data_IF_793868608947
#
_entry.id   IF_793868608947
#
_cell.length_a   1.000
_cell.length_b   1.000
_cell.length_c   1.000
_cell.angle_alpha   90.00
_cell.angle_beta   90.00
_cell.angle_gamma   90.00
#
_symmetry.space_group_name_H-M   'P 1'
#
loop_
_entity.id
_entity.type
_entity.pdbx_description
1 polymer ?
#
# COMPACT_ATOMS: atom_id res chain seq x y z
N UNK A 1 25.27 -6.56 -34.99
CA UNK A 1 23.84 -5.85 -34.60
C UNK A 1 24.28 -5.98 -32.94
N UNK A 2 24.68 -4.81 -32.54
CA UNK A 2 24.53 -4.80 -30.64
C UNK A 2 23.14 -4.72 -30.30
N UNK A 3 22.47 -5.83 -29.78
CA UNK A 3 21.43 -5.89 -29.16
C UNK A 3 21.05 -5.15 -28.03
N UNK A 4 20.06 -4.09 -28.46
CA UNK A 4 19.69 -2.96 -27.27
C UNK A 4 19.46 -3.73 -26.50
N UNK A 5 20.05 -3.81 -24.75
CA UNK A 5 19.35 -4.29 -24.01
C UNK A 5 18.85 -3.29 -23.16
N UNK A 6 17.12 -3.82 -23.14
CA UNK A 6 16.40 -2.49 -22.98
C UNK A 6 17.02 -2.70 -20.87
N UNK A 7 16.85 -1.02 -20.70
CA UNK A 7 17.23 -0.94 -19.44
C UNK A 7 15.90 -1.37 -18.76
N UNK A 8 16.04 -2.42 -17.59
CA UNK A 8 15.02 -2.92 -16.84
C UNK A 8 14.84 -2.00 -16.18
N UNK A 9 13.32 -1.41 -15.94
CA UNK A 9 12.72 -0.08 -15.38
C UNK A 9 12.83 -0.63 -13.82
N UNK A 10 13.38 0.06 -12.71
CA UNK A 10 13.28 -0.54 -11.58
C UNK A 10 11.87 -0.43 -10.95
N UNK A 11 11.10 -1.30 -10.08
CA UNK A 11 10.38 -1.16 -9.48
C UNK A 11 10.01 -0.44 -8.02
N UNK A 12 9.22 0.75 -7.68
CA UNK A 12 9.58 1.66 -6.60
C UNK A 12 9.23 0.42 -5.13
N UNK A 13 8.94 -1.00 -5.02
CA UNK A 13 8.86 -1.12 -3.54
C UNK A 13 8.33 -0.47 -2.71
N UNK A 14 8.69 -0.48 -1.48
CA UNK A 14 8.07 0.20 -0.22
C UNK A 14 8.23 1.15 -0.23
N UNK A 15 8.99 2.10 -1.32
CA UNK A 15 9.69 3.02 -1.18
C UNK A 15 8.50 4.29 -1.24
N UNK A 16 7.14 4.47 -0.73
CA UNK A 16 6.35 5.27 -0.61
C UNK A 16 5.90 5.54 0.88
N UNK A 17 6.25 6.52 0.82
CA UNK A 17 6.17 7.65 2.21
C UNK A 17 4.27 8.29 2.21
N UNK A 18 4.15 8.24 1.32
CA UNK A 18 3.41 9.31 1.15
C UNK A 18 1.95 8.90 0.26
N UNK A 19 0.85 8.70 0.46
CA UNK A 19 -0.07 8.62 -0.98
C UNK A 19 -1.03 9.83 -0.83
N UNK A 20 -1.66 10.63 -2.27
CA UNK A 20 -2.34 11.68 -2.09
C UNK A 20 -3.35 10.84 -3.17
N UNK A 21 -4.73 11.05 -2.20
CA UNK A 21 -5.89 10.80 -3.35
C UNK A 21 -6.58 12.00 -3.20
N UNK A 22 -6.77 11.82 -4.78
CA UNK A 22 -7.08 13.25 -5.31
C UNK A 22 -8.95 13.24 -5.56
N UNK A 23 -9.26 14.21 -5.12
CA UNK A 23 -10.61 14.57 -5.38
C UNK A 23 -11.92 13.64 -4.49
N UNK A 24 -11.21 13.37 -3.17
CA UNK A 24 -11.99 12.18 -2.94
C UNK A 24 -12.93 12.71 -1.37
N UNK A 25 -12.53 14.49 -1.18
CA UNK A 25 -13.49 14.65 -0.19
C UNK A 25 -14.50 16.03 -0.59
N UNK A 26 -15.93 15.18 -0.57
CA UNK A 26 -16.28 17.05 -0.49
C UNK A 26 -16.73 18.05 0.78
N UNK A 27 -16.55 19.12 0.46
CA UNK A 27 -16.95 19.99 1.89
C UNK A 27 -17.91 21.02 1.20
N UNK A 28 -19.10 21.25 2.19
CA UNK A 28 -20.16 22.39 1.64
C UNK A 28 -19.63 23.88 1.15
N UNK A 29 -18.30 23.82 1.20
CA UNK A 29 -17.98 25.30 0.54
C UNK A 29 -16.86 25.01 -0.58
N UNK A 30 -16.55 23.59 -1.14
CA UNK A 30 -15.63 23.68 -2.27
C UNK A 30 -15.36 22.18 -2.88
N UNK A 31 -15.25 22.11 -4.09
CA UNK A 31 -15.25 21.22 -5.05
C UNK A 31 -13.89 20.42 -4.51
N UNK A 32 -14.01 18.95 -4.41
CA UNK A 32 -13.22 17.71 -4.37
C UNK A 32 -12.08 18.45 -4.09
N UNK A 33 -11.48 18.41 -2.37
CA UNK A 33 -10.61 18.24 -1.66
C UNK A 33 -9.49 16.90 -1.52
N UNK A 34 -8.25 17.10 -1.82
CA UNK A 34 -7.25 15.99 -1.63
C UNK A 34 -6.99 15.53 -0.77
N UNK A 35 -6.51 13.79 -0.34
CA UNK A 35 -6.42 13.68 1.26
C UNK A 35 -5.08 13.15 0.66
N UNK A 36 -4.03 13.69 1.76
CA UNK A 36 -2.83 13.35 1.89
C UNK A 36 -2.82 11.74 3.50
N UNK A 37 -2.39 10.83 2.77
CA UNK A 37 -2.03 9.94 3.80
C UNK A 37 -0.74 9.60 4.29
N UNK A 38 -0.33 9.22 4.82
CA UNK A 38 1.58 9.02 5.73
C UNK A 38 1.29 7.41 5.90
N UNK A 39 2.63 6.85 5.41
CA UNK A 39 2.57 5.24 5.69
C UNK A 39 2.21 5.01 7.29
N UNK A 40 2.07 4.09 7.73
CA UNK A 40 1.99 3.44 8.93
C UNK A 40 2.85 2.04 8.65
N UNK A 41 3.52 1.57 9.71
CA UNK A 41 4.44 0.55 10.05
C UNK A 41 3.04 -0.59 10.33
N UNK A 42 2.60 -1.42 9.91
CA UNK A 42 1.96 -2.67 10.34
C UNK A 42 2.83 -3.04 11.68
N UNK A 43 2.65 -3.57 12.27
CA UNK A 43 3.54 -4.40 13.49
C UNK A 43 3.17 -6.10 13.16
N UNK A 44 3.89 -7.03 13.01
CA UNK A 44 3.48 -7.76 12.83
C UNK A 44 2.86 -8.54 13.82
N UNK A 45 2.18 -9.42 14.21
CA UNK A 45 1.34 -10.33 15.07
C UNK A 45 2.38 -10.95 16.17
N UNK A 46 2.17 -10.82 17.34
CA UNK A 46 2.66 -11.51 18.20
C UNK A 46 2.31 -13.01 17.69
N UNK A 47 3.24 -13.69 17.38
CA UNK A 47 3.47 -15.32 17.33
C UNK A 47 3.13 -16.01 18.53
N UNK A 48 2.13 -16.48 18.33
CA UNK A 48 1.73 -17.62 19.68
C UNK A 48 2.33 -18.99 19.20
N UNK A 49 3.87 -19.20 20.38
CA UNK A 49 4.21 -20.15 20.77
C UNK A 49 3.64 -21.26 20.60
N UNK A 50 3.15 -22.12 20.30
CA UNK A 50 2.83 -23.79 20.38
C UNK A 50 4.19 -24.18 21.14
N UNK A 51 3.90 -24.78 22.57
CA UNK A 51 4.91 -25.68 23.41
C UNK A 51 5.42 -26.54 22.82
N UNK A 52 5.52 -26.70 21.75
CA UNK A 52 6.04 -28.35 21.59
C UNK A 52 7.47 -28.02 20.72
N UNK A 53 8.21 -28.63 21.54
CA UNK A 53 10.16 -28.70 21.11
C UNK A 53 10.11 -28.99 19.57
N UNK A 54 10.32 -28.33 18.50
CA UNK A 54 10.76 -28.21 17.50
C UNK A 54 11.86 -27.21 17.43
N UNK A 55 12.86 -27.73 17.15
CA UNK A 55 14.43 -26.89 17.05
C UNK A 55 14.36 -26.23 16.29
N UNK A 56 14.44 -24.33 16.49
CA UNK A 56 14.14 -23.81 15.49
C UNK A 56 15.09 -23.33 14.68
N UNK A 57 14.19 -24.02 13.51
CA UNK A 57 15.19 -23.87 12.05
C UNK A 57 15.66 -22.11 12.47
N UNK A 58 16.72 -22.09 12.31
CA UNK A 58 17.09 -20.33 12.41
C UNK A 58 17.31 -20.14 10.81
N UNK A 59 16.79 -20.30 10.14
CA UNK A 59 16.68 -19.77 9.00
C UNK A 59 14.99 -19.16 8.51
N UNK A 60 15.27 -18.05 9.42
CA UNK A 60 14.40 -16.91 9.09
C UNK A 60 15.07 -16.04 8.11
N UNK A 61 14.39 -16.67 6.77
CA UNK A 61 14.71 -15.90 5.80
C UNK A 61 13.94 -15.03 5.92
N UNK A 62 13.78 -13.72 6.65
CA UNK A 62 13.28 -12.22 6.77
C UNK A 62 13.32 -11.75 4.92
N UNK A 63 11.86 -12.33 4.11
CA UNK A 63 11.75 -11.42 3.56
C UNK A 63 11.42 -10.32 3.75
N UNK A 64 12.79 -9.43 3.75
CA UNK A 64 12.45 -8.17 4.47
C UNK A 64 12.39 -7.04 3.51
N UNK A 65 11.33 -6.83 2.60
CA UNK A 65 10.80 -5.54 2.37
C UNK A 65 12.12 -4.28 2.30
N UNK A 66 12.77 -3.44 1.32
CA UNK A 66 13.65 -2.59 1.60
C UNK A 66 12.89 -1.40 2.46
N UNK A 67 13.47 -0.83 3.34
CA UNK A 67 12.97 0.00 4.08
C UNK A 67 12.22 1.13 3.17
N UNK A 68 11.25 1.71 3.59
CA UNK A 68 10.46 2.44 3.25
C UNK A 68 11.29 3.90 2.85
N UNK A 69 10.86 4.82 1.72
CA UNK A 69 11.83 5.45 1.18
C UNK A 69 11.15 7.01 1.28
N UNK A 70 11.62 8.18 0.97
CA UNK A 70 10.24 9.34 0.84
C UNK A 70 9.79 9.32 -0.66
N UNK A 71 9.25 8.80 -1.19
CA UNK A 71 8.92 8.70 -2.11
C UNK A 71 7.12 8.83 -2.38
N UNK A 72 6.62 10.08 -3.19
CA UNK A 72 5.10 10.49 -2.43
C UNK A 72 4.46 9.36 -4.33
N UNK A 73 3.48 9.45 -4.09
CA UNK A 73 2.35 8.82 -5.18
C UNK A 73 0.92 9.50 -5.20
N UNK A 74 0.75 9.41 -6.32
CA UNK A 74 -0.38 10.42 -6.31
C UNK A 74 -1.64 9.99 -7.19
N UNK A 75 -2.60 9.47 -6.60
CA UNK A 75 -3.83 8.15 -7.26
C UNK A 75 -5.03 9.27 -7.48
N UNK A 76 -5.86 8.93 -8.09
CA UNK A 76 -7.34 8.90 -8.54
C UNK A 76 -7.74 7.85 -8.09
N UNK A 77 -9.04 7.55 -7.47
CA UNK A 77 -9.90 6.33 -7.52
C UNK A 77 -10.54 6.06 -8.44
N UNK A 78 -10.57 4.81 -9.61
CA UNK A 78 -11.45 4.44 -10.35
C UNK A 78 -11.96 3.59 -10.27
N UNK A 79 -13.15 2.88 -10.94
CA UNK A 79 -14.26 1.77 -10.75
C UNK A 79 -13.79 1.10 -9.44
N UNK A 80 -14.82 1.19 -8.37
CA UNK A 80 -14.85 0.05 -7.63
C UNK A 80 -14.97 -0.88 -8.05
N UNK A 81 -13.96 -2.29 -7.58
CA UNK A 81 -13.39 -3.67 -7.94
C UNK A 81 -14.32 -4.78 -7.22
N UNK A 82 -14.42 -4.28 -5.63
CA UNK A 82 -14.86 -4.78 -4.60
C UNK A 82 -15.45 -4.41 -3.51
N UNK A 83 -16.59 -4.94 -2.71
CA UNK A 83 -17.10 -4.61 -1.59
C UNK A 83 -16.91 -5.58 -0.28
N UNK A 84 -16.59 -4.99 0.77
CA UNK A 84 -16.85 -5.97 1.76
C UNK A 84 -17.79 -5.40 3.25
N UNK A 85 -17.99 -5.96 3.88
CA UNK A 85 -18.10 -5.78 4.83
C UNK A 85 -17.44 -4.58 6.28
N UNK A 86 -16.01 -4.76 6.01
CA UNK A 86 -15.27 -3.94 6.26
C UNK A 86 -14.19 -2.92 5.45
N UNK A 87 -14.60 -3.02 4.48
CA UNK A 87 -13.66 -2.04 3.42
C UNK A 87 -14.96 -2.39 1.69
N UNK A 88 -13.99 -1.02 1.14
CA UNK A 88 -14.11 -1.15 -0.23
C UNK A 88 -12.99 -0.97 -1.05
N UNK A 89 -13.10 -1.95 -2.26
CA UNK A 89 -11.30 -1.63 -2.75
C UNK A 89 -11.68 -1.63 -4.49
N UNK A 90 -10.95 -0.35 -5.01
CA UNK A 90 -11.00 0.78 -5.96
C UNK A 90 -9.84 0.49 -6.93
N UNK A 91 -10.01 0.35 -8.09
CA UNK A 91 -8.69 0.35 -9.26
C UNK A 91 -8.35 1.85 -8.86
N UNK A 92 -6.90 2.08 -8.87
CA UNK A 92 -6.43 3.35 -8.62
C UNK A 92 -5.55 3.49 -9.79
N UNK A 93 -6.11 5.10 -10.12
CA UNK A 93 -5.40 5.54 -11.31
C UNK A 93 -4.18 6.41 -11.03
N UNK A 94 -2.96 6.25 -11.31
CA UNK A 94 -1.80 7.31 -10.91
C UNK A 94 -1.81 8.59 -11.80
N UNK A 95 -1.52 9.54 -11.18
CA UNK A 95 -1.79 10.68 -11.80
C UNK A 95 0.09 10.97 -11.31
N UNK A 96 0.48 10.83 -12.91
CA UNK A 96 2.67 10.90 -12.73
C UNK A 96 2.70 12.32 -12.17
N UNK A 97 2.49 13.16 -13.02
CA UNK A 97 2.47 14.56 -12.83
C UNK A 97 2.03 15.25 -11.65
N UNK A 98 1.47 14.54 -10.75
CA UNK A 98 1.80 15.30 -8.99
C UNK A 98 2.38 14.37 -8.12
N UNK A 99 3.23 12.91 -8.77
CA UNK A 99 4.03 11.99 -8.00
C UNK A 99 5.24 12.59 -8.19
N UNK A 100 6.54 11.94 -7.59
CA UNK A 100 7.31 12.20 -7.49
C UNK A 100 8.16 11.97 -8.82
N UNK A 101 8.86 13.30 -8.99
CA UNK A 101 9.64 13.00 -10.63
C UNK A 101 10.67 11.50 -10.95
N UNK A 102 11.03 11.35 -9.93
CA UNK A 102 11.77 10.16 -9.97
C UNK A 102 10.64 8.59 -10.25
N UNK A 103 9.86 8.08 -10.29
CA UNK A 103 8.57 7.57 -10.07
C UNK A 103 8.21 7.70 -12.38
N UNK A 104 8.99 8.68 -12.81
CA UNK A 104 8.98 8.57 -14.48
C UNK A 104 9.93 7.59 -15.27
N UNK A 105 11.06 6.83 -14.39
CA UNK A 105 12.00 5.83 -14.68
C UNK A 105 11.28 4.48 -14.27
N UNK A 106 10.40 4.50 -13.40
CA UNK A 106 9.63 3.33 -12.95
C UNK A 106 8.78 2.63 -13.28
N UNK A 107 8.39 1.19 -13.28
CA UNK A 107 7.57 0.57 -13.72
C UNK A 107 6.85 0.17 -12.07
N UNK A 108 5.39 0.70 -12.16
CA UNK A 108 4.49 0.63 -11.31
C UNK A 108 3.35 -0.52 -12.21
N UNK A 109 3.27 -1.72 -11.10
CA UNK A 109 1.83 -2.37 -11.76
C UNK A 109 0.80 -1.77 -11.80
N UNK A 110 -0.18 -2.04 -12.54
CA UNK A 110 -2.06 -1.63 -12.04
C UNK A 110 -1.82 -2.09 -10.38
N UNK A 111 -2.46 -0.51 -10.34
CA UNK A 111 -2.59 -0.69 -8.61
C UNK A 111 -4.31 -1.15 -7.89
N UNK A 112 -4.50 -1.54 -6.86
CA UNK A 112 -6.06 -0.98 -6.18
C UNK A 112 -6.06 -0.29 -4.53
N UNK A 113 -6.67 0.01 -4.09
CA UNK A 113 -6.45 0.83 -2.92
C UNK A 113 -7.89 0.02 -2.38
N UNK A 114 -7.48 -0.13 -0.90
CA UNK A 114 -8.91 -1.08 -0.22
C UNK A 114 -8.74 -0.05 0.89
N UNK A 115 -9.97 0.59 1.10
CA UNK A 115 -10.58 1.66 1.97
C UNK A 115 -11.30 1.43 2.72
N UNK A 116 -11.11 1.22 4.40
CA UNK A 116 -11.67 0.98 5.40
C UNK A 116 -13.15 1.65 5.50
N UNK A 117 -14.18 1.18 6.07
CA UNK A 117 -15.46 1.97 6.17
C UNK A 117 -14.95 2.59 7.81
N UNK A 118 -16.22 3.49 7.98
CA UNK A 118 -16.19 4.73 8.92
C UNK A 118 -15.94 3.68 10.36
N UNK A 119 -15.07 3.43 11.00
CA UNK A 119 -14.92 2.95 12.32
C UNK A 119 -14.39 1.85 12.00
N UNK A 120 -13.94 1.05 11.12
CA UNK A 120 -13.41 0.05 10.55
C UNK A 120 -11.83 -0.40 10.34
N UNK A 121 -10.85 0.84 10.79
CA UNK A 121 -9.76 1.13 10.77
C UNK A 121 -9.21 0.02 10.90
N UNK A 122 -9.48 -0.76 12.80
CA UNK A 122 -8.47 -1.51 13.58
C UNK A 122 -9.02 -2.62 12.56
N UNK A 123 -9.95 -3.25 11.57
CA UNK A 123 -10.19 -4.49 11.32
C UNK A 123 -9.19 -4.41 10.14
N UNK A 124 -8.93 -3.10 9.12
CA UNK A 124 -8.44 -2.78 8.23
C UNK A 124 -6.39 -3.14 8.56
N UNK A 125 -6.72 -2.82 9.66
CA UNK A 125 -5.15 -2.51 10.17
C UNK A 125 -4.85 -4.35 10.54
N UNK A 126 -5.65 -5.03 10.96
CA UNK A 126 -5.10 -6.62 10.89
C UNK A 126 -4.79 -7.24 10.02
N UNK A 127 -5.52 -6.50 8.88
CA UNK A 127 -5.17 -7.40 7.47
C UNK A 127 -3.77 -6.38 6.53
N UNK A 128 -3.00 -5.59 6.87
CA UNK A 128 -2.22 -4.93 6.57
C UNK A 128 -0.79 -5.50 7.23
N UNK A 129 -0.93 -6.28 8.87
CA UNK A 129 -0.24 -6.85 9.77
C UNK A 129 0.20 -8.38 8.88
N UNK A 130 -1.12 -8.82 7.96
CA UNK A 130 -1.09 -9.73 8.21
C UNK A 130 -0.18 -10.23 7.10
N UNK A 131 -0.55 -9.34 5.49
CA UNK A 131 0.45 -8.94 4.45
C UNK A 131 1.64 -8.87 5.23
N UNK A 132 2.21 -8.73 6.22
CA UNK A 132 3.66 -7.82 6.31
C UNK A 132 4.25 -9.43 6.23
N UNK A 133 3.34 -10.01 7.51
CA UNK A 133 3.86 -11.36 8.23
C UNK A 133 4.15 -12.24 6.06
N UNK A 134 3.29 -12.10 5.52
CA UNK A 134 3.37 -12.84 4.14
C UNK A 134 4.08 -12.64 3.14
N UNK A 135 5.08 -11.97 4.11
CA UNK A 135 6.31 -11.28 2.60
C UNK A 135 6.46 -12.19 1.38
N UNK A 136 6.76 -12.94 2.11
CA UNK A 136 7.44 -14.48 0.82
C UNK A 136 6.77 -14.38 -0.10
N UNK A 137 4.85 -14.60 0.50
CA UNK A 137 3.92 -14.75 -0.54
C UNK A 137 3.50 -14.00 -1.78
N UNK A 138 4.12 -12.60 -0.99
CA UNK A 138 3.64 -11.31 -1.78
C UNK A 138 4.16 -11.40 -3.52
N UNK A 139 3.08 -10.87 -4.34
CA UNK A 139 3.62 -11.24 -5.52
C UNK A 139 3.91 -12.81 -6.25
N UNK A 140 3.47 -13.81 -5.28
CA UNK A 140 3.31 -15.05 -6.34
C UNK A 140 2.02 -15.33 -5.87
N UNK A 141 1.42 -15.87 -4.84
CA UNK A 141 0.52 -16.68 -4.37
C UNK A 141 -1.03 -15.54 -3.64
N UNK A 142 -0.18 -14.14 -3.30
CA UNK A 142 -1.43 -13.16 -2.93
C UNK A 142 -0.73 -11.95 -3.21
N UNK A 143 -1.43 -10.84 -3.28
CA UNK A 143 -1.10 -9.49 -3.90
C UNK A 143 -0.05 -8.93 -3.25
N UNK A 144 1.17 -7.84 -3.79
CA UNK A 144 1.44 -7.61 -2.95
C UNK A 144 0.98 -6.39 -2.32
N UNK A 145 1.08 -6.22 -1.14
CA UNK A 145 0.47 -4.95 -0.41
C UNK A 145 2.18 -3.76 -0.28
N UNK A 146 1.76 -2.48 -0.54
CA UNK A 146 2.27 -1.62 -0.70
C UNK A 146 2.59 -0.50 0.16
N UNK A 147 1.75 -1.05 1.49
CA UNK A 147 1.71 -0.27 2.71
C UNK A 147 0.51 -0.39 3.29
N UNK A 148 0.09 0.43 4.52
CA UNK A 148 -0.53 0.91 5.12
C UNK A 148 -0.60 2.27 5.33
N UNK A 149 -1.65 2.83 4.79
CA UNK A 149 -1.62 4.29 4.88
C UNK A 149 -2.76 4.88 5.52
N UNK A 150 -2.70 5.82 6.37
CA UNK A 150 -3.81 7.09 7.61
C UNK A 150 -3.77 8.41 6.82
N UNK A 151 -5.01 8.77 7.35
CA UNK A 151 -5.37 10.63 7.75
C UNK A 151 -6.04 10.57 7.93
N UNK A 152 -6.13 11.60 9.20
CA UNK A 152 -7.33 12.27 9.93
C UNK A 152 -8.08 12.99 8.84
N UNK A 153 -9.43 12.56 8.71
CA UNK A 153 -10.59 13.58 8.23
C UNK A 153 -11.06 14.28 8.77
N UNK A 154 -11.12 15.38 8.67
CA UNK A 154 -11.51 16.41 9.59
C UNK A 154 -13.15 15.96 9.75
N UNK A 155 -13.86 16.58 11.03
CA UNK A 155 -15.23 16.27 11.62
C UNK A 155 -15.79 17.00 10.70
N UNK A 156 -15.74 18.02 10.16
CA UNK A 156 -16.51 18.97 8.87
C UNK A 156 -16.31 18.74 7.60
N UNK A 157 -16.18 17.39 7.05
CA UNK A 157 -16.47 16.81 6.09
C UNK A 157 -17.30 15.58 5.70
#
# INVERSE_FOLDING_TARGET
>A
MPGTQMAVKAMPQNAFSTITLAAIASNLRSSSTDLVLCRETPIANTALYCQDSIPADNSQHHFRLPPPRNLRLCLSLGPEIGSGNVSRVFAAEVIPSRSTPHLQGRILPPLAVKISRRGMANTLLAEAENYAEMGILQGHVVPRCYGLYCAAIPNDM
#
